data_IF_169782581544
#
_entry.id   IF_169782581544
#
_cell.length_a   1.000
_cell.length_b   1.000
_cell.length_c   1.000
_cell.angle_alpha   90.00
_cell.angle_beta   90.00
_cell.angle_gamma   90.00
#
_symmetry.space_group_name_H-M   'P 1'
#
loop_
_entity.id
_entity.type
_entity.pdbx_description
1 polymer ?
#
# COMPACT_ATOMS: atom_id res chain seq x y z
N UNK A 1 5.89 -54.08 -11.59
CA UNK A 1 5.52 -53.74 -10.25
C UNK A 1 6.37 -54.71 -9.13
N UNK A 2 7.53 -54.70 -8.95
CA UNK A 2 7.25 -55.21 -7.10
C UNK A 2 6.92 -54.93 -6.50
N UNK A 3 6.45 -55.50 -5.29
CA UNK A 3 5.88 -55.07 -3.76
C UNK A 3 7.56 -54.69 -3.22
N UNK A 4 7.89 -54.68 -3.63
CA UNK A 4 9.78 -54.33 -3.02
C UNK A 4 10.24 -52.67 -3.23
N UNK A 5 9.53 -51.87 -3.99
CA UNK A 5 9.47 -50.62 -4.17
C UNK A 5 8.96 -49.52 -3.07
N UNK A 6 7.83 -50.46 -2.57
CA UNK A 6 7.15 -49.89 -1.05
C UNK A 6 8.10 -49.35 -0.49
N UNK A 7 9.28 -49.92 -0.08
CA UNK A 7 9.78 -49.94 1.23
C UNK A 7 11.14 -49.65 1.13
N UNK A 8 11.56 -48.80 -0.21
CA UNK A 8 12.61 -47.66 -0.59
C UNK A 8 12.31 -46.71 0.59
N UNK A 9 13.14 -46.20 1.51
CA UNK A 9 12.87 -45.21 2.21
C UNK A 9 13.38 -43.59 1.06
N UNK A 10 12.80 -42.75 1.67
CA UNK A 10 12.78 -41.53 0.48
C UNK A 10 14.75 -41.35 0.28
N UNK A 11 14.99 -41.36 -0.81
CA UNK A 11 15.83 -41.18 -1.74
C UNK A 11 17.02 -39.96 -0.25
N UNK A 12 18.23 -39.90 -0.99
CA UNK A 12 18.76 -38.93 0.29
C UNK A 12 19.20 -37.36 -0.21
N UNK A 13 18.53 -37.31 -1.76
CA UNK A 13 18.32 -36.00 -2.18
C UNK A 13 16.94 -35.63 -1.86
N UNK A 14 15.99 -36.03 -1.46
CA UNK A 14 14.93 -35.98 -0.76
C UNK A 14 14.66 -35.45 0.45
N UNK A 15 15.61 -36.62 1.41
CA UNK A 15 15.77 -36.28 2.68
C UNK A 15 16.55 -34.55 2.73
N UNK A 16 17.80 -34.47 2.33
CA UNK A 16 18.35 -33.14 2.09
C UNK A 16 17.76 -32.17 2.04
N UNK A 17 16.28 -32.08 0.74
CA UNK A 17 15.63 -31.19 0.35
C UNK A 17 14.50 -30.64 1.60
N UNK A 18 14.09 -31.76 1.89
CA UNK A 18 13.56 -31.57 3.50
C UNK A 18 14.01 -30.34 4.34
N UNK A 19 14.88 -31.34 4.84
CA UNK A 19 15.85 -30.86 5.90
C UNK A 19 16.27 -28.75 5.14
N UNK A 20 16.62 -28.98 4.03
CA UNK A 20 16.53 -27.78 3.72
C UNK A 20 15.72 -26.22 3.60
N UNK A 21 14.64 -27.49 3.19
CA UNK A 21 13.11 -26.79 3.35
C UNK A 21 13.08 -26.18 4.92
N UNK A 22 13.24 -27.06 5.76
CA UNK A 22 12.72 -26.63 7.12
C UNK A 22 13.44 -25.95 7.99
N UNK A 23 15.04 -25.95 7.33
CA UNK A 23 16.10 -24.68 7.75
C UNK A 23 15.31 -23.49 7.78
N UNK A 24 15.13 -22.88 6.40
CA UNK A 24 15.14 -22.58 5.81
C UNK A 24 13.32 -21.42 6.32
N UNK A 25 12.36 -22.31 6.83
CA UNK A 25 11.21 -22.29 7.61
C UNK A 25 11.22 -21.63 8.95
N UNK A 26 12.43 -22.50 9.49
CA UNK A 26 12.89 -21.96 10.70
C UNK A 26 13.67 -20.64 10.62
N UNK A 27 14.40 -20.19 10.01
CA UNK A 27 14.94 -18.74 9.43
C UNK A 27 13.78 -18.27 9.57
N UNK A 28 12.82 -18.00 8.56
CA UNK A 28 11.58 -17.15 8.52
C UNK A 28 11.09 -16.82 9.95
N UNK A 29 10.40 -18.49 10.23
CA UNK A 29 9.88 -17.93 12.15
C UNK A 29 10.46 -17.12 12.54
N UNK A 30 12.16 -17.60 12.78
CA UNK A 30 13.05 -16.57 13.76
C UNK A 30 12.54 -15.19 13.11
N UNK A 31 12.79 -15.20 12.18
CA UNK A 31 12.84 -13.19 11.52
C UNK A 31 11.41 -13.05 11.90
N UNK A 32 10.42 -13.65 11.76
CA UNK A 32 9.07 -13.22 11.77
C UNK A 32 8.71 -12.78 13.25
N UNK A 33 9.85 -13.37 14.73
CA UNK A 33 9.44 -13.12 15.76
C UNK A 33 10.29 -12.33 16.69
N UNK A 34 11.74 -12.21 15.53
CA UNK A 34 12.82 -11.46 16.28
C UNK A 34 12.88 -10.10 15.73
N UNK A 35 12.27 -10.01 14.56
CA UNK A 35 12.61 -9.16 13.03
C UNK A 35 13.64 -9.24 12.43
N UNK A 36 14.13 -8.70 11.48
CA UNK A 36 15.44 -9.06 10.80
C UNK A 36 14.84 -9.63 9.24
N UNK A 37 15.87 -9.67 8.48
CA UNK A 37 16.06 -10.38 7.26
C UNK A 37 16.24 -11.57 7.44
N UNK A 38 15.36 -12.35 6.65
CA UNK A 38 15.77 -14.08 6.28
C UNK A 38 17.16 -14.23 5.53
N UNK A 39 17.77 -15.27 5.74
CA UNK A 39 19.05 -15.69 5.22
C UNK A 39 19.23 -15.35 3.69
N UNK A 40 17.83 -15.84 3.16
CA UNK A 40 17.86 -16.39 2.04
C UNK A 40 17.58 -15.10 0.74
N UNK A 41 16.97 -14.22 1.75
CA UNK A 41 16.41 -12.88 1.28
C UNK A 41 17.58 -12.24 1.15
N UNK A 42 18.60 -11.91 2.43
CA UNK A 42 20.21 -11.48 2.37
C UNK A 42 21.07 -12.11 1.26
N UNK A 43 21.37 -12.84 0.81
CA UNK A 43 22.20 -13.52 -0.07
C UNK A 43 21.24 -13.18 -1.28
N UNK A 44 20.10 -12.90 -1.44
CA UNK A 44 19.75 -12.35 -2.67
C UNK A 44 20.22 -10.84 -3.13
N UNK A 45 19.60 -10.15 -1.84
CA UNK A 45 19.91 -8.43 -2.02
C UNK A 45 21.45 -8.32 -2.22
N UNK A 46 22.48 -9.08 -1.00
CA UNK A 46 24.30 -9.29 -1.23
C UNK A 46 24.50 -9.47 -2.75
N UNK A 47 23.93 -10.98 -3.23
CA UNK A 47 24.30 -10.82 -4.72
C UNK A 47 23.83 -9.99 -5.71
N UNK A 48 22.45 -8.82 -6.24
CA UNK A 48 22.55 -7.99 -6.68
C UNK A 48 23.62 -6.76 -6.64
N UNK A 49 23.36 -6.40 -5.09
CA UNK A 49 24.41 -5.37 -4.57
C UNK A 49 26.01 -5.90 -5.37
N UNK A 50 26.59 -7.14 -5.56
CA UNK A 50 27.39 -7.47 -5.86
C UNK A 50 27.95 -7.74 -7.33
N UNK A 51 26.42 -7.81 -7.58
CA UNK A 51 26.95 -8.01 -9.35
C UNK A 51 26.80 -9.76 -9.74
N UNK A 52 26.58 -10.41 -8.88
CA UNK A 52 26.51 -11.72 -9.35
C UNK A 52 25.15 -12.24 -9.04
N UNK A 53 24.30 -11.41 -8.99
CA UNK A 53 23.10 -11.85 -9.71
C UNK A 53 22.27 -10.56 -10.08
N UNK A 54 21.70 -10.73 -11.79
CA UNK A 54 21.13 -9.69 -12.50
C UNK A 54 19.99 -8.57 -10.88
N UNK A 55 20.09 -7.81 -10.89
CA UNK A 55 18.99 -6.71 -10.07
C UNK A 55 17.69 -6.26 -10.94
N UNK A 56 17.01 -6.53 -10.31
CA UNK A 56 15.44 -6.02 -10.64
C UNK A 56 14.88 -4.71 -9.88
N UNK A 57 13.99 -3.91 -10.78
CA UNK A 57 13.55 -2.79 -10.14
C UNK A 57 12.05 -2.93 -10.73
N UNK A 58 11.58 -2.26 -10.15
CA UNK A 58 10.23 -1.88 -10.37
C UNK A 58 9.92 -0.28 -11.17
N UNK A 59 11.25 0.34 -11.97
CA UNK A 59 11.40 2.14 -12.20
C UNK A 59 10.99 1.40 -13.88
N UNK A 60 10.61 2.30 -14.11
CA UNK A 60 10.19 2.55 -15.77
C UNK A 60 11.45 2.49 -16.36
N UNK A 61 11.52 2.28 -17.86
CA UNK A 61 13.14 2.74 -18.56
C UNK A 61 13.47 4.00 -18.30
N UNK A 62 12.62 4.93 -18.55
CA UNK A 62 12.62 6.63 -18.29
C UNK A 62 13.06 6.79 -17.45
N UNK A 63 13.12 6.18 -15.99
CA UNK A 63 13.29 6.91 -14.62
C UNK A 63 14.77 6.28 -14.29
N UNK A 64 14.85 5.23 -14.68
CA UNK A 64 15.93 4.62 -14.80
C UNK A 64 17.14 5.41 -15.27
N UNK A 65 16.98 6.05 -16.46
CA UNK A 65 17.72 7.33 -17.50
C UNK A 65 17.73 8.55 -16.68
N UNK A 66 16.93 8.76 -15.72
CA UNK A 66 16.95 9.95 -14.72
C UNK A 66 17.26 9.45 -13.35
N UNK A 67 17.39 8.90 -12.63
CA UNK A 67 17.75 7.98 -11.75
C UNK A 67 19.50 7.81 -11.87
N UNK A 68 20.25 7.65 -12.81
CA UNK A 68 21.45 7.67 -13.69
C UNK A 68 22.03 8.95 -12.98
N UNK A 69 21.30 9.84 -13.76
CA UNK A 69 22.08 11.61 -13.70
C UNK A 69 21.86 12.17 -12.72
N UNK A 70 20.91 11.80 -11.49
CA UNK A 70 20.32 12.57 -10.48
C UNK A 70 21.01 11.73 -9.56
N UNK A 71 21.83 10.99 -9.06
CA UNK A 71 22.27 10.02 -8.08
C UNK A 71 21.97 8.80 -7.70
N UNK A 72 20.69 8.77 -8.44
CA UNK A 72 20.10 7.58 -8.07
C UNK A 72 20.63 6.21 -8.29
N UNK A 73 20.80 5.25 -7.43
CA UNK A 73 21.19 4.31 -7.64
C UNK A 73 20.39 3.00 -7.36
N UNK A 74 19.88 2.14 -8.62
CA UNK A 74 19.09 1.30 -7.88
C UNK A 74 20.22 0.01 -7.75
N UNK A 75 19.56 -1.09 -6.55
CA UNK A 75 20.32 -1.73 -6.42
C UNK A 75 19.48 -2.83 -6.15
N UNK A 76 17.99 -3.21 -5.82
CA UNK A 76 17.06 -4.61 -5.89
C UNK A 76 15.88 -3.99 -5.77
N UNK A 77 14.71 -4.88 -6.48
CA UNK A 77 13.18 -4.88 -6.01
C UNK A 77 13.17 -5.52 -4.49
N UNK A 78 12.43 -5.01 -3.95
CA UNK A 78 12.29 -5.38 -2.19
C UNK A 78 11.11 -5.69 -2.55
N UNK A 79 10.36 -6.58 -1.33
CA UNK A 79 8.89 -7.02 -1.15
C UNK A 79 8.54 -7.38 0.33
N UNK A 80 7.65 -6.49 0.85
CA UNK A 80 7.41 -6.78 2.14
C UNK A 80 5.76 -7.54 2.16
N UNK A 81 5.23 -8.07 2.99
CA UNK A 81 4.36 -8.89 2.84
C UNK A 81 3.96 -9.04 4.43
N UNK A 82 2.43 -8.81 4.99
CA UNK A 82 2.28 -9.22 6.06
C UNK A 82 0.29 -9.75 6.37
N UNK A 83 0.51 -10.98 6.95
CA UNK A 83 -0.29 -11.06 7.09
C UNK A 83 -1.00 -11.02 8.77
N UNK A 84 -2.28 -10.49 8.58
CA UNK A 84 -3.13 -9.90 10.02
C UNK A 84 -4.21 -10.49 9.73
N UNK A 85 -4.61 -11.17 11.10
CA UNK A 85 -5.72 -11.55 11.60
C UNK A 85 -6.24 -9.94 12.45
N UNK A 86 -7.38 -9.71 12.41
CA UNK A 86 -7.54 -7.88 12.89
C UNK A 86 -8.68 -8.37 13.91
N UNK A 87 -8.61 -9.20 14.20
CA UNK A 87 -9.86 -9.32 15.62
C UNK A 87 -11.28 -8.81 15.54
N UNK A 88 -11.30 -7.60 16.89
CA UNK A 88 -12.26 -7.25 16.76
C UNK A 88 -12.65 -5.47 16.08
N UNK A 89 -11.29 -4.94 15.65
CA UNK A 89 -11.22 -3.43 14.90
C UNK A 89 -10.75 -4.05 13.41
N UNK A 90 -11.28 -3.90 12.16
CA UNK A 90 -11.46 -3.62 10.86
C UNK A 90 -10.28 -2.41 10.87
N UNK A 91 -10.40 -1.44 11.29
CA UNK A 91 -9.49 -0.04 11.18
C UNK A 91 -8.42 -0.48 11.92
N UNK A 92 -8.25 -0.45 13.19
CA UNK A 92 -7.13 -0.85 13.83
C UNK A 92 -6.24 -1.93 13.04
N UNK A 93 -6.85 -2.85 13.11
CA UNK A 93 -5.88 -3.95 12.29
C UNK A 93 -5.25 -3.81 10.65
N UNK A 94 -6.05 -2.94 10.06
CA UNK A 94 -5.94 -2.27 8.98
C UNK A 94 -4.29 -1.32 8.71
N UNK A 95 -4.66 -0.61 10.46
CA UNK A 95 -3.74 0.45 10.27
C UNK A 95 -2.10 -0.75 10.66
N UNK A 96 -2.10 -1.48 11.86
CA UNK A 96 -1.34 -2.56 12.30
C UNK A 96 -0.07 -3.50 11.50
N UNK A 97 -1.25 -3.81 10.73
CA UNK A 97 -0.95 -4.83 9.26
C UNK A 97 -0.22 -3.63 7.95
N UNK A 98 -0.49 -2.65 7.95
CA UNK A 98 0.46 -1.98 7.25
C UNK A 98 1.57 -1.26 7.74
N UNK A 99 1.55 -1.42 9.06
CA UNK A 99 2.87 -0.78 9.70
C UNK A 99 3.84 -2.08 9.97
N UNK A 100 3.63 -2.94 10.00
CA UNK A 100 3.85 -4.44 10.02
C UNK A 100 4.70 -4.52 8.63
N UNK A 101 4.13 -4.42 7.74
CA UNK A 101 4.92 -4.50 6.13
C UNK A 101 5.38 -3.30 5.62
N UNK A 102 5.28 -1.86 6.31
CA UNK A 102 6.49 -0.96 6.02
C UNK A 102 7.49 -1.07 6.75
N UNK A 103 7.63 -1.79 8.25
CA UNK A 103 8.58 -2.43 8.78
C UNK A 103 9.64 -2.90 8.75
N UNK A 104 8.97 -4.41 8.04
CA UNK A 104 9.69 -5.23 7.18
C UNK A 104 10.40 -5.13 5.86
N UNK A 105 9.36 -3.94 5.31
CA UNK A 105 10.32 -3.72 4.12
C UNK A 105 11.52 -2.16 4.27
N UNK A 106 11.23 -1.51 5.45
CA UNK A 106 12.58 -1.06 6.31
C UNK A 106 13.97 -1.67 6.52
N UNK A 107 13.44 -3.11 7.05
CA UNK A 107 14.36 -4.34 7.18
C UNK A 107 15.26 -4.37 5.90
N UNK A 108 14.50 -4.84 5.32
CA UNK A 108 14.74 -4.91 3.67
C UNK A 108 16.22 -3.85 3.15
N UNK A 109 14.93 -2.67 3.40
CA UNK A 109 15.67 -1.65 2.29
C UNK A 109 17.09 -1.26 2.77
N UNK A 110 17.54 -1.50 4.75
CA UNK A 110 18.25 -1.62 5.19
C UNK A 110 19.72 -2.41 5.02
N UNK A 111 19.24 -4.21 4.94
CA UNK A 111 20.02 -5.27 4.53
C UNK A 111 20.14 -5.10 3.11
N UNK A 112 20.13 -4.39 2.11
CA UNK A 112 20.10 -3.93 0.51
C UNK A 112 21.13 -3.30 0.59
N UNK A 113 21.34 -1.90 1.80
CA UNK A 113 22.37 -0.82 2.07
C UNK A 113 21.71 -0.08 1.33
N UNK A 114 20.54 -0.01 1.12
CA UNK A 114 19.76 1.62 0.80
C UNK A 114 19.27 2.68 1.60
N UNK A 115 19.03 3.71 0.61
CA UNK A 115 18.47 4.65 2.24
C UNK A 115 17.11 5.38 1.61
N UNK A 116 16.73 5.00 0.42
CA UNK A 116 15.18 4.97 0.21
C UNK A 116 14.43 3.66 -0.76
N UNK A 117 13.42 3.76 -0.39
CA UNK A 117 12.44 2.70 -1.30
C UNK A 117 11.45 3.63 -2.40
N UNK A 118 11.83 3.67 -3.33
CA UNK A 118 10.54 4.18 -4.03
C UNK A 118 9.48 3.46 -5.32
N UNK A 119 8.44 3.92 -5.76
CA UNK A 119 7.63 3.12 -6.66
C UNK A 119 7.06 2.33 -5.62
N UNK A 120 6.42 2.46 -4.58
CA UNK A 120 6.62 1.39 -3.79
C UNK A 120 4.41 1.59 -3.79
N UNK A 121 4.29 -0.02 -4.34
CA UNK A 121 3.08 -0.48 -4.80
C UNK A 121 2.26 -0.90 -3.73
N UNK A 122 1.84 -0.89 -3.40
CA UNK A 122 0.83 -1.67 -1.87
C UNK A 122 -0.72 -2.38 -2.44
N UNK A 123 -0.78 -2.96 -1.77
CA UNK A 123 -2.22 -3.83 -1.83
C UNK A 123 -2.40 -4.41 -1.11
N UNK A 124 -3.87 -4.91 -0.96
CA UNK A 124 -4.67 -5.66 -0.13
C UNK A 124 -5.44 -6.69 -0.42
N UNK A 125 -4.99 -8.07 0.03
CA UNK A 125 -6.30 -9.36 -0.41
C UNK A 125 -6.86 -9.95 0.40
N UNK A 126 -8.21 -9.94 0.87
CA UNK A 126 -8.70 -10.41 1.47
C UNK A 126 -7.89 -11.95 1.53
N UNK A 127 -8.38 -12.49 2.77
CA UNK A 127 -7.61 -13.99 2.15
C UNK A 127 -9.31 -14.91 2.82
N UNK A 128 -9.07 -16.24 2.54
CA UNK A 128 -10.30 -16.87 2.93
C UNK A 128 -10.50 -17.35 4.12
N UNK A 129 -9.55 -16.84 5.31
CA UNK A 129 -9.13 -17.53 6.66
C UNK A 129 -10.56 -15.61 7.41
N UNK A 130 -10.69 -15.93 8.14
CA UNK A 130 -11.96 -15.27 8.58
C UNK A 130 -11.19 -13.95 9.16
N UNK A 131 -11.75 -12.67 9.09
CA UNK A 131 -10.92 -11.66 9.17
C UNK A 131 -9.66 -11.67 9.72
N UNK A 132 -8.94 -12.05 7.98
CA UNK A 132 -7.56 -12.02 7.84
C UNK A 132 -7.69 -11.40 6.43
N UNK A 133 -6.59 -10.79 6.85
CA UNK A 133 -6.03 -9.98 5.23
C UNK A 133 -4.33 -10.04 5.10
N UNK A 134 -4.16 -10.02 3.57
CA UNK A 134 -2.38 -9.88 3.03
C UNK A 134 -2.36 -8.17 2.82
N UNK A 135 -1.20 -8.20 3.74
CA UNK A 135 -0.85 -6.45 3.42
C UNK A 135 0.51 -6.46 2.22
N UNK A 136 0.65 -6.26 0.92
CA UNK A 136 2.04 -6.54 0.51
C UNK A 136 1.94 -4.92 -0.38
N UNK A 137 3.39 -5.55 -0.23
CA UNK A 137 4.16 -3.77 -0.69
C UNK A 137 5.47 -4.54 -1.65
N UNK A 138 5.33 -4.06 -2.97
CA UNK A 138 7.00 -4.34 -3.61
C UNK A 138 7.13 -2.62 -4.33
N UNK A 139 7.97 -2.46 -3.80
CA UNK A 139 9.29 -1.39 -4.67
C UNK A 139 10.68 -1.26 -4.83
N UNK A 140 11.32 -0.58 -5.65
CA UNK A 140 12.47 -0.43 -5.54
C UNK A 140 13.59 0.19 -4.84
N UNK A 141 14.73 -0.57 -3.74
CA UNK A 141 15.29 -0.47 -3.02
C UNK A 141 16.36 0.58 -3.69
N UNK A 142 17.00 1.67 -3.64
CA UNK A 142 17.83 2.39 -4.18
C UNK A 142 18.82 3.40 -3.33
N UNK A 143 20.05 3.75 -3.33
CA UNK A 143 20.58 4.29 -2.67
C UNK A 143 20.79 6.26 -3.32
N UNK A 144 20.24 6.90 -2.87
CA UNK A 144 20.12 8.32 -3.13
C UNK A 144 21.68 8.61 -2.72
N UNK A 145 22.29 9.20 -3.57
CA UNK A 145 23.69 10.14 -3.42
C UNK A 145 23.02 11.46 -2.59
N UNK A 146 24.01 11.83 -2.08
CA UNK A 146 23.62 13.16 -1.24
C UNK A 146 22.58 12.72 0.04
N UNK A 147 21.94 12.06 0.24
CA UNK A 147 21.28 12.02 1.62
C UNK A 147 22.63 11.24 2.57
N UNK A 148 22.41 11.43 3.84
CA UNK A 148 23.04 10.84 4.85
C UNK A 148 22.52 9.48 5.16
N UNK A 149 23.69 8.80 5.60
CA UNK A 149 23.20 7.48 6.09
C UNK A 149 22.01 7.23 7.07
N UNK A 150 20.97 7.14 6.86
CA UNK A 150 19.92 6.54 7.79
C UNK A 150 19.43 5.12 8.49
N UNK A 151 19.54 4.86 9.85
CA UNK A 151 18.83 3.79 9.84
C UNK A 151 17.40 3.34 9.64
N UNK A 152 16.67 4.64 8.77
CA UNK A 152 14.97 4.77 8.92
C UNK A 152 15.18 5.08 7.23
N UNK A 153 15.23 4.47 6.01
CA UNK A 153 15.05 4.57 4.78
C UNK A 153 14.28 5.20 4.19
N UNK A 154 14.00 6.26 3.43
CA UNK A 154 12.53 7.06 3.06
C UNK A 154 11.93 5.43 2.16
N UNK A 155 10.68 5.49 2.81
CA UNK A 155 9.73 4.78 1.72
C UNK A 155 8.54 5.58 1.35
N UNK A 156 8.63 5.65 -0.16
CA UNK A 156 7.68 6.91 -1.12
C UNK A 156 6.90 5.90 -2.09
N UNK A 157 5.67 6.31 -2.09
CA UNK A 157 5.07 6.11 -3.23
C UNK A 157 5.08 6.37 -4.86
N UNK A 158 6.09 7.56 -4.55
CA UNK A 158 6.52 8.16 -5.65
C UNK A 158 7.86 7.59 -6.70
N UNK A 159 7.54 7.96 -8.03
CA UNK A 159 7.91 7.57 -8.84
C UNK A 159 9.27 8.09 -8.69
N UNK A 160 10.42 7.47 -9.16
CA UNK A 160 11.60 8.05 -9.20
C UNK A 160 11.88 9.48 -10.10
N UNK A 161 11.39 9.60 -10.98
CA UNK A 161 11.05 10.87 -11.72
C UNK A 161 10.11 12.07 -10.93
N UNK A 162 9.42 11.48 -9.76
CA UNK A 162 8.55 12.55 -9.19
C UNK A 162 9.30 12.78 -8.05
N UNK A 163 9.99 11.94 -7.41
CA UNK A 163 11.06 11.89 -6.29
C UNK A 163 12.12 13.18 -6.41
N UNK A 164 12.57 12.70 -7.49
CA UNK A 164 13.60 13.92 -8.08
C UNK A 164 13.39 14.95 -8.10
N UNK A 165 11.90 15.31 -8.98
CA UNK A 165 11.37 16.93 -9.42
C UNK A 165 11.00 17.45 -7.77
N UNK A 166 10.76 16.45 -6.73
CA UNK A 166 10.50 17.12 -5.09
C UNK A 166 11.94 17.40 -4.85
N UNK A 167 12.83 16.52 -4.99
CA UNK A 167 14.18 17.50 -3.96
C UNK A 167 14.93 18.18 -4.92
N UNK A 168 14.15 18.77 -6.12
CA UNK A 168 15.04 20.04 -6.75
C UNK A 168 13.78 20.74 -6.38
N UNK A 169 12.74 20.94 -5.78
CA UNK A 169 12.29 21.70 -5.49
C UNK A 169 11.91 21.70 -3.79
N UNK A 170 13.23 21.66 -3.35
CA UNK A 170 13.32 21.95 -1.83
C UNK A 170 12.27 20.78 -1.06
N UNK A 171 11.32 19.66 -1.60
CA UNK A 171 10.70 18.73 -1.11
C UNK A 171 11.02 17.88 -1.21
N UNK A 172 11.38 17.18 0.50
CA UNK A 172 11.72 15.69 0.83
C UNK A 172 10.99 14.83 1.43
N UNK A 173 10.59 13.81 0.36
CA UNK A 173 9.68 12.77 0.96
C UNK A 173 10.68 12.42 2.34
N UNK A 174 9.46 12.00 3.41
CA UNK A 174 9.99 11.68 4.66
C UNK A 174 9.17 9.69 5.12
N UNK A 175 8.42 9.71 4.35
CA UNK A 175 8.30 7.59 4.60
C UNK A 175 6.46 7.83 4.10
N UNK A 176 5.42 7.17 4.36
CA UNK A 176 4.34 6.94 3.92
C UNK A 176 3.42 6.80 4.69
N UNK A 177 2.06 7.92 5.20
CA UNK A 177 1.04 7.92 5.62
C UNK A 177 -0.12 6.96 5.01
N UNK A 178 -1.00 6.45 6.03
CA UNK A 178 -2.35 5.87 5.89
C UNK A 178 -3.12 6.08 6.64
N UNK A 179 -4.11 6.38 5.71
CA UNK A 179 -5.92 6.69 6.84
C UNK A 179 -6.55 5.67 6.12
N UNK A 180 -7.00 4.87 7.05
CA UNK A 180 -7.95 3.92 6.89
C UNK A 180 -9.48 4.18 7.68
N UNK A 181 -10.47 3.64 7.33
CA UNK A 181 -11.79 3.27 8.07
C UNK A 181 -12.89 2.90 7.52
N UNK A 182 -13.02 1.63 8.36
CA UNK A 182 -14.66 0.70 8.07
C UNK A 182 -15.65 1.53 9.22
N UNK A 183 -16.62 1.00 8.22
CA UNK A 183 -17.90 1.65 9.37
C UNK A 183 -18.56 0.45 8.80
N UNK A 184 -19.74 -0.16 9.66
CA UNK A 184 -20.91 -0.86 9.17
C UNK A 184 -22.34 -0.25 9.22
N UNK A 185 -22.98 -0.52 8.14
CA UNK A 185 -24.60 0.22 8.07
C UNK A 185 -25.54 -1.17 8.08
N UNK A 186 -26.75 -1.24 8.91
CA UNK A 186 -27.35 -2.11 8.90
C UNK A 186 -29.22 -1.22 8.43
N UNK A 187 -29.54 -1.57 6.94
CA UNK A 187 -30.08 -0.90 6.47
C UNK A 187 -31.95 -2.08 6.83
N UNK A 188 -32.50 -1.89 7.54
CA UNK A 188 -33.71 -2.49 8.60
C UNK A 188 -34.50 -1.72 7.88
N UNK A 189 -34.54 -0.35 7.23
CA UNK A 189 -36.03 -0.20 6.90
C UNK A 189 -36.47 -0.05 5.34
N UNK A 190 -35.24 0.37 4.43
CA UNK A 190 -35.28 0.92 3.61
C UNK A 190 -35.85 0.07 2.11
N UNK A 191 -35.91 -1.17 1.95
CA UNK A 191 -35.91 -2.34 1.08
C UNK A 191 -37.15 -2.44 0.32
N UNK A 192 -38.09 -1.74 0.49
CA UNK A 192 -39.48 -1.88 -0.04
C UNK A 192 -39.70 -1.03 -0.71
N UNK A 193 -39.49 0.38 -1.14
CA UNK A 193 -40.11 1.38 -1.30
C UNK A 193 -39.06 2.08 -2.90
N UNK A 194 -38.06 1.42 -2.74
CA UNK A 194 -36.81 1.82 -4.22
C UNK A 194 -36.95 1.51 -5.40
N UNK A 195 -37.30 0.18 -5.63
CA UNK A 195 -37.63 -0.45 -6.86
C UNK A 195 -39.12 0.51 -7.33
N UNK A 196 -39.22 0.94 -7.08
CA UNK A 196 -40.78 1.48 -7.92
C UNK A 196 -40.71 2.71 -8.26
N UNK A 197 -39.52 3.88 -8.07
CA UNK A 197 -39.34 4.92 -8.42
C UNK A 197 -38.22 5.43 -9.64
N UNK A 198 -37.60 4.00 -10.02
CA UNK A 198 -36.24 4.36 -10.47
C UNK A 198 -35.06 4.66 -9.92
N UNK A 199 -34.21 5.39 -10.46
CA UNK A 199 -32.98 6.21 -10.18
C UNK A 199 -32.91 6.72 -8.65
N UNK A 200 -33.14 6.45 -7.68
CA UNK A 200 -33.19 7.19 -6.65
C UNK A 200 -31.89 7.03 -5.72
N UNK A 201 -30.80 8.09 -5.49
CA UNK A 201 -29.45 8.37 -5.05
C UNK A 201 -30.22 7.87 -3.26
N UNK A 202 -29.72 6.75 -3.18
CA UNK A 202 -29.77 6.18 -1.18
C UNK A 202 -28.93 7.71 -0.26
N UNK A 203 -29.84 8.08 0.02
CA UNK A 203 -29.25 9.31 0.79
C UNK A 203 -28.03 8.70 2.58
N UNK A 204 -28.95 7.72 2.66
CA UNK A 204 -28.32 7.32 4.25
C UNK A 204 -26.85 6.59 2.95
N UNK A 205 -26.79 5.88 2.16
CA UNK A 205 -25.69 5.20 1.91
C UNK A 205 -24.68 6.18 1.11
N UNK A 206 -24.75 7.62 0.85
CA UNK A 206 -24.08 8.68 0.26
C UNK A 206 -23.76 9.10 2.01
N UNK A 207 -24.01 9.46 2.65
CA UNK A 207 -23.81 9.87 4.06
C UNK A 207 -22.63 8.89 4.76
N UNK A 208 -23.21 7.55 4.89
CA UNK A 208 -22.22 6.72 5.45
C UNK A 208 -21.15 6.75 4.49
N UNK A 209 -20.81 7.14 3.40
CA UNK A 209 -19.80 7.05 2.13
C UNK A 209 -19.09 8.33 2.14
N UNK A 210 -19.87 9.28 2.91
CA UNK A 210 -19.08 10.63 2.85
C UNK A 210 -18.02 10.67 4.29
N UNK A 211 -18.97 10.11 5.55
CA UNK A 211 -18.21 9.91 6.76
C UNK A 211 -17.09 8.91 6.72
N UNK A 212 -17.17 7.68 6.57
CA UNK A 212 -16.08 6.87 5.91
C UNK A 212 -14.78 8.13 5.06
N UNK A 213 -15.01 8.32 4.19
CA UNK A 213 -14.15 9.58 3.32
C UNK A 213 -13.51 9.99 4.69
N UNK A 214 -14.51 10.83 5.15
CA UNK A 214 -13.78 11.96 6.30
C UNK A 214 -12.91 11.74 7.20
N UNK A 215 -13.39 10.31 7.94
CA UNK A 215 -12.48 9.81 8.63
C UNK A 215 -11.82 9.27 8.36
N UNK A 216 -11.65 8.26 7.21
CA UNK A 216 -10.20 7.85 6.73
C UNK A 216 -8.83 9.14 6.56
N UNK A 217 -9.71 10.51 6.01
CA UNK A 217 -8.56 11.56 5.86
C UNK A 217 -8.03 12.34 7.03
N UNK A 218 -9.04 12.25 8.24
CA UNK A 218 -8.46 12.76 9.25
C UNK A 218 -7.40 11.69 10.27
N UNK A 219 -7.71 10.51 9.47
CA UNK A 219 -6.83 9.21 10.27
C UNK A 219 -5.04 9.15 9.50
N UNK A 220 -5.20 9.70 8.31
CA UNK A 220 -4.29 9.87 7.34
C UNK A 220 -3.50 11.26 7.62
N UNK A 221 -3.87 12.15 8.11
CA UNK A 221 -3.47 13.67 8.37
C UNK A 221 -2.55 13.65 9.62
N UNK A 222 -3.31 12.77 10.93
CA UNK A 222 -3.09 12.62 12.39
C UNK A 222 -1.98 11.77 12.06
N UNK A 223 -1.70 10.44 11.25
CA UNK A 223 -0.55 9.63 10.88
C UNK A 223 0.58 10.41 10.07
N UNK A 224 0.56 11.40 9.47
CA UNK A 224 1.11 12.14 8.39
C UNK A 224 2.23 12.92 9.37
N UNK A 225 1.13 14.00 10.09
CA UNK A 225 1.97 14.69 10.82
C UNK A 225 2.60 14.52 12.14
N UNK A 226 2.77 13.18 12.14
CA UNK A 226 4.10 12.57 12.75
C UNK A 226 5.33 11.96 12.05
N UNK A 227 5.20 12.26 10.83
CA UNK A 227 6.54 12.28 9.83
C UNK A 227 6.81 13.56 9.25
N UNK A 228 6.09 14.26 8.91
CA UNK A 228 6.13 15.29 8.16
C UNK A 228 5.30 16.89 7.68
N UNK A 229 5.50 17.55 7.27
CA UNK A 229 4.64 19.00 7.37
C UNK A 229 3.74 18.62 6.15
N UNK A 230 4.00 17.93 4.95
CA UNK A 230 3.16 17.77 4.04
C UNK A 230 2.73 16.48 3.96
N UNK A 231 1.65 16.27 2.81
CA UNK A 231 0.73 15.22 2.17
C UNK A 231 0.88 14.79 0.94
N UNK A 232 1.08 14.25 0.06
CA UNK A 232 0.71 13.96 -1.28
C UNK A 232 0.33 12.58 -1.38
N UNK A 233 -1.68 12.67 -1.68
CA UNK A 233 -1.85 11.82 -1.69
C UNK A 233 -2.19 11.11 -3.27
N UNK A 234 -1.23 9.82 -3.04
CA UNK A 234 -1.54 9.29 -4.92
C UNK A 234 -2.54 8.17 -4.96
N UNK A 235 -2.79 7.32 -3.61
CA UNK A 235 -3.60 5.94 -3.64
C UNK A 235 -5.00 6.61 -2.44
N UNK A 236 -6.05 5.80 -3.45
CA UNK A 236 -7.32 5.63 -2.48
C UNK A 236 -7.86 4.68 -3.74
N UNK A 237 -8.66 3.88 -2.02
CA UNK A 237 -9.43 2.28 -1.93
C UNK A 237 -10.55 2.42 -1.27
N UNK A 238 -11.76 2.36 -1.93
CA UNK A 238 -12.94 2.61 -1.68
C UNK A 238 -13.54 1.65 -1.85
N UNK A 239 -14.58 1.17 -1.17
CA UNK A 239 -15.25 -0.25 -1.34
C UNK A 239 -16.63 -0.27 -1.08
N UNK A 240 -17.87 -1.18 -1.26
CA UNK A 240 -18.83 -0.82 -0.55
C UNK A 240 -19.17 -2.20 -0.29
N UNK A 241 -18.96 -3.25 0.62
CA UNK A 241 -19.58 -4.69 0.62
C UNK A 241 -21.08 -5.08 0.92
N UNK A 242 -21.90 -5.33 0.24
CA UNK A 242 -22.94 -5.95 0.34
C UNK A 242 -23.11 -7.42 1.29
N UNK A 243 -23.87 -7.42 2.50
CA UNK A 243 -24.41 -8.83 2.85
C UNK A 243 -25.62 -9.05 3.55
N UNK A 244 -26.15 -10.04 3.43
CA UNK A 244 -27.19 -10.90 4.01
C UNK A 244 -27.39 -11.18 5.61
N UNK A 245 -27.29 -10.31 6.21
CA UNK A 245 -27.54 -10.61 7.90
C UNK A 245 -28.33 -11.69 8.26
N UNK A 246 -28.21 -11.67 10.01
CA UNK A 246 -29.24 -12.95 10.12
C UNK A 246 -30.45 -12.80 10.00
N UNK A 247 -31.61 -12.40 9.57
CA UNK A 247 -32.75 -11.92 9.55
C UNK A 247 -33.26 -11.10 7.99
N UNK A 248 -32.07 -11.84 6.77
CA UNK A 248 -32.66 -11.40 5.66
C UNK A 248 -32.02 -9.88 5.62
N UNK A 249 -31.71 -8.73 6.12
CA UNK A 249 -31.38 -7.58 6.00
C UNK A 249 -30.44 -7.18 5.36
N UNK A 250 -29.97 -6.21 4.79
CA UNK A 250 -28.84 -6.44 4.40
C UNK A 250 -28.17 -5.24 4.90
N UNK A 251 -27.03 -5.28 5.03
CA UNK A 251 -25.94 -4.94 6.02
C UNK A 251 -24.41 -4.48 4.88
N UNK A 252 -24.06 -3.31 5.21
CA UNK A 252 -23.44 -2.58 4.48
C UNK A 252 -22.03 -2.44 5.26
N UNK A 253 -20.77 -2.81 4.79
CA UNK A 253 -19.44 -2.73 4.77
C UNK A 253 -19.11 -1.71 4.40
N UNK A 254 -19.16 0.04 4.68
CA UNK A 254 -18.27 0.53 3.51
C UNK A 254 -16.73 0.95 3.97
N UNK A 255 -15.87 0.69 2.90
CA UNK A 255 -14.07 1.08 3.21
C UNK A 255 -13.91 1.92 2.66
N UNK A 256 -12.67 2.47 3.81
CA UNK A 256 -11.96 3.64 2.57
C UNK A 256 -10.28 4.17 2.63
N UNK A 257 -9.52 3.82 2.16
CA UNK A 257 -8.58 3.68 2.38
C UNK A 257 -7.32 4.84 1.30
N UNK A 258 -6.84 5.69 2.63
CA UNK A 258 -5.60 6.47 1.58
C UNK A 258 -4.67 6.43 1.92
N UNK A 259 -3.80 6.54 0.82
CA UNK A 259 -2.55 5.85 1.13
C UNK A 259 -1.24 7.50 0.43
N UNK A 260 -0.35 7.98 1.36
CA UNK A 260 0.34 8.90 0.58
C UNK A 260 1.71 9.06 0.93
N UNK A 261 2.54 9.73 0.22
CA UNK A 261 3.76 9.88 0.60
C UNK A 261 3.58 11.14 1.19
N UNK A 262 4.56 11.29 2.89
CA UNK A 262 4.72 12.23 3.95
C UNK A 262 5.87 12.61 3.23
N UNK A 263 5.68 14.16 3.50
CA UNK A 263 6.76 14.83 2.96
C UNK A 263 7.09 16.36 3.98
N UNK A 264 8.79 16.70 3.56
CA UNK A 264 9.11 18.01 4.73
C UNK A 264 9.26 18.86 3.75
N UNK A 265 8.67 19.99 3.59
CA UNK A 265 8.99 21.52 3.24
C UNK A 265 10.08 22.65 3.82
N UNK A 266 10.75 22.81 3.56
CA UNK A 266 11.24 24.11 3.80
C UNK A 266 10.30 25.30 4.27
N UNK A 267 9.64 25.79 5.38
CA UNK A 267 8.88 26.60 5.20
C UNK A 267 8.68 28.03 4.67
N UNK A 268 7.60 28.35 3.61
CA UNK A 268 7.44 29.31 3.06
C UNK A 268 8.39 28.51 1.63
N UNK A 269 8.31 27.69 1.02
CA UNK A 269 8.50 26.83 -0.41
C UNK A 269 6.73 26.66 -0.30
N UNK A 270 6.70 27.51 -1.81
CA UNK A 270 5.12 27.18 -2.47
C UNK A 270 5.98 26.61 -3.52
N UNK A 271 5.13 24.69 -3.90
CA UNK A 271 5.39 24.48 -5.02
C UNK A 271 4.55 24.99 -6.00
N UNK A 272 5.58 25.41 -6.99
CA UNK A 272 4.67 26.84 -8.13
C UNK A 272 3.91 24.98 -8.82
N UNK A 273 2.04 25.69 -8.75
CA UNK A 273 1.79 24.79 -9.26
C UNK A 273 0.01 25.85 -9.65
N UNK A 274 -0.11 25.28 -11.32
CA UNK A 274 -1.35 26.25 -11.92
C UNK A 274 -2.31 25.60 -10.94
N UNK A 275 -3.09 26.02 -10.48
CA UNK A 275 -4.84 25.96 -9.64
C UNK A 275 -5.65 26.06 -10.82
N UNK A 276 -6.12 25.07 -12.19
CA UNK A 276 -6.85 24.81 -13.10
C UNK A 276 -8.06 25.09 -12.64
N UNK A 277 -8.54 24.04 -11.65
CA UNK A 277 -9.57 24.08 -10.79
C UNK A 277 -9.55 23.90 -9.46
N UNK A 278 -10.46 24.99 -8.77
CA UNK A 278 -10.87 24.43 -7.49
C UNK A 278 -12.12 23.61 -7.59
N UNK A 279 -12.45 22.33 -6.78
CA UNK A 279 -14.22 21.57 -6.54
C UNK A 279 -14.26 22.06 -5.19
N UNK A 280 -15.05 23.04 -5.13
CA UNK A 280 -15.84 23.09 -3.22
C UNK A 280 -16.91 21.85 -3.03
N UNK A 281 -16.16 21.13 -2.43
CA UNK A 281 -16.69 19.68 -2.17
C UNK A 281 -17.70 19.55 -0.91
N UNK A 282 -17.73 20.91 -0.12
CA UNK A 282 -18.45 21.30 1.53
C UNK A 282 -19.94 21.32 1.12
N UNK A 283 -20.22 21.91 -0.35
CA UNK A 283 -21.68 22.17 -0.16
C UNK A 283 -22.46 21.24 -0.94
N UNK A 284 -21.88 20.04 -1.58
CA UNK A 284 -23.42 19.08 -2.21
C UNK A 284 -23.42 19.94 -3.45
N UNK A 285 -22.81 20.66 -4.16
CA UNK A 285 -23.63 21.54 -5.04
C UNK A 285 -21.79 22.07 -5.79
N UNK A 286 -21.38 21.25 -6.59
CA UNK A 286 -20.55 22.07 -7.39
C UNK A 286 -20.96 23.42 -8.25
N UNK A 287 -20.35 23.89 -7.96
CA UNK A 287 -20.25 25.15 -9.03
C UNK A 287 -20.29 25.22 -10.81
N UNK A 288 -20.41 24.36 -11.07
CA UNK A 288 -19.90 23.78 -12.75
C UNK A 288 -21.81 22.92 -12.58
N UNK A 289 -22.72 22.67 -11.60
CA UNK A 289 -23.73 22.22 -12.44
C UNK A 289 -24.96 22.70 -13.07
N UNK A 290 -24.33 23.84 -13.93
CA UNK A 290 -24.74 24.70 -14.90
C UNK A 290 -25.02 23.91 -16.62
N UNK A 291 -24.00 22.91 -16.45
CA UNK A 291 -23.53 22.18 -18.04
C UNK A 291 -23.29 20.90 -17.59
N UNK A 292 -24.41 19.92 -18.10
CA UNK A 292 -24.88 18.88 -18.31
C UNK A 292 -23.75 18.10 -18.71
N UNK A 293 -22.70 18.22 -19.26
CA UNK A 293 -21.37 17.20 -19.94
C UNK A 293 -20.46 17.15 -19.28
N UNK A 294 -20.03 17.06 -18.78
CA UNK A 294 -19.10 16.81 -17.61
C UNK A 294 -18.80 15.93 -16.48
N UNK A 295 -19.97 15.13 -16.14
CA UNK A 295 -20.15 14.08 -15.49
C UNK A 295 -19.65 12.63 -15.74
N UNK A 296 -19.00 12.55 -17.08
CA UNK A 296 -18.37 11.24 -17.29
C UNK A 296 -17.05 10.97 -17.15
N UNK A 297 -16.14 12.19 -16.98
CA UNK A 297 -14.54 12.07 -17.36
C UNK A 297 -14.26 11.34 -15.64
N UNK A 298 -15.16 11.25 -14.64
CA UNK A 298 -14.84 10.49 -13.41
C UNK A 298 -14.83 9.41 -13.09
N UNK A 299 -15.48 8.59 -13.90
CA UNK A 299 -16.09 7.17 -13.71
C UNK A 299 -15.19 6.17 -14.11
N UNK A 300 -14.32 6.83 -14.96
CA UNK A 300 -13.21 6.15 -15.94
C UNK A 300 -11.81 5.26 -15.18
N UNK A 301 -11.60 6.08 -14.00
CA UNK A 301 -10.26 5.77 -13.78
C UNK A 301 -10.49 4.85 -12.19
N UNK A 302 -11.72 4.22 -11.85
CA UNK A 302 -12.09 3.45 -10.52
C UNK A 302 -11.66 2.19 -11.05
N UNK A 303 -11.89 1.71 -12.31
CA UNK A 303 -11.60 0.41 -12.90
C UNK A 303 -9.49 -0.22 -12.92
N UNK A 304 -8.36 1.08 -13.28
CA UNK A 304 -7.44 1.01 -13.09
C UNK A 304 -6.34 0.71 -12.09
N UNK A 305 -7.17 0.79 -11.01
CA UNK A 305 -6.40 0.55 -9.38
C UNK A 305 -6.43 -1.07 -9.09
N UNK A 306 -6.92 -1.66 -9.63
CA UNK A 306 -7.09 -3.30 -9.33
C UNK A 306 -5.96 -3.95 -10.27
N UNK A 307 -4.51 -4.00 -10.02
CA UNK A 307 -3.51 -4.68 -10.72
C UNK A 307 -3.34 -5.19 -9.03
#
# INVERSE_FOLDING_TARGET
MGIFDIFKGPDADTVAQRAAHDERIADIQDSLRNGGVPAAIKDRLEGARSGRRPWTATLRPAELLIARSHGLKPIAAISATCWLHYGWSWTNGHSEGWNMALSRMREEALAAGANAVLDVKMRTIPLDVENSMDFTLVGTAVRVEGLPPSREPIIATVPALEFVKLLEADVVPTGIAIGAYYEWMNDWLNNTNLTWMGNIESERLSQLWEHVRQRAHQNLRTNARAQGNGVLAHLNFSEMFEREGQNKQKQYLARHIVVATTVDAKRGTTIPHEVRMVVDMHAGRSPLVGTAQHHQSYASNESEGAI
#
